data_IF_467635650701
#
_entry.id   IF_467635650701
#
_cell.length_a   1.000
_cell.length_b   1.000
_cell.length_c   1.000
_cell.angle_alpha   90.00
_cell.angle_beta   90.00
_cell.angle_gamma   90.00
#
_symmetry.space_group_name_H-M   'P 1'
#
loop_
_entity.id
_entity.type
_entity.pdbx_description
1 polymer ?
#
# COMPACT_ATOMS: atom_id res chain seq x y z
N UNK A 1 15.47 12.87 24.76
CA UNK A 1 16.81 12.82 23.81
C UNK A 1 17.03 13.96 23.30
N UNK A 2 18.17 14.73 23.59
CA UNK A 2 18.98 16.05 23.00
C UNK A 2 19.83 15.57 21.89
N UNK A 3 19.09 15.73 20.26
CA UNK A 3 20.07 15.25 19.36
C UNK A 3 21.34 16.01 18.83
N UNK A 4 21.23 17.22 19.67
CA UNK A 4 22.70 17.41 19.64
C UNK A 4 24.04 17.18 20.44
N UNK A 5 23.98 16.12 20.82
CA UNK A 5 24.39 15.48 21.50
C UNK A 5 25.45 13.66 20.70
N UNK A 6 23.96 13.55 19.55
CA UNK A 6 23.84 12.13 18.90
C UNK A 6 24.93 12.52 17.86
N UNK A 7 25.71 11.55 17.46
CA UNK A 7 27.08 11.70 16.65
C UNK A 7 26.18 10.96 15.17
N UNK A 8 26.08 11.35 14.51
CA UNK A 8 25.03 11.50 13.23
C UNK A 8 25.78 10.22 12.36
N UNK A 9 27.24 10.22 12.70
CA UNK A 9 28.28 9.15 11.66
C UNK A 9 27.91 7.72 12.51
N UNK A 10 27.19 7.84 13.86
CA UNK A 10 26.99 6.38 14.15
C UNK A 10 25.93 5.44 13.49
N UNK A 11 25.15 6.62 13.40
CA UNK A 11 23.72 6.11 12.55
C UNK A 11 23.90 5.14 10.80
N UNK A 12 25.40 5.64 10.32
CA UNK A 12 25.86 5.10 9.03
C UNK A 12 26.13 3.85 9.52
N UNK A 13 27.75 3.73 10.94
CA UNK A 13 28.32 2.65 10.91
C UNK A 13 27.11 1.91 12.11
N UNK A 14 26.02 2.08 12.50
CA UNK A 14 24.90 0.81 12.94
C UNK A 14 24.82 0.13 11.42
N UNK A 15 23.75 0.90 10.88
CA UNK A 15 23.42 0.42 9.25
C UNK A 15 24.24 -0.74 9.01
N UNK A 16 25.54 -0.41 9.24
CA UNK A 16 26.98 -1.42 7.89
C UNK A 16 26.80 -2.67 9.41
N UNK A 17 26.79 -1.98 10.54
CA UNK A 17 27.07 -3.26 11.35
C UNK A 17 25.99 -4.05 11.38
N UNK A 18 24.96 -3.27 11.44
CA UNK A 18 23.63 -4.36 11.52
C UNK A 18 23.36 -5.49 10.23
N UNK A 19 23.52 -4.78 9.34
CA UNK A 19 23.57 -5.21 8.10
C UNK A 19 24.96 -6.42 7.65
N UNK A 20 25.65 -6.15 7.77
CA UNK A 20 27.06 -6.98 8.09
C UNK A 20 27.03 -8.17 9.31
N UNK A 21 26.81 -8.04 9.80
CA UNK A 21 27.03 -8.90 11.05
C UNK A 21 28.70 -9.22 11.33
N UNK A 22 29.44 -7.81 10.96
CA UNK A 22 30.86 -8.07 10.84
C UNK A 22 31.34 -7.17 11.04
N UNK A 23 32.44 -6.32 11.63
CA UNK A 23 33.19 -5.65 12.41
C UNK A 23 34.20 -5.15 10.86
N UNK A 24 34.85 -5.99 10.54
CA UNK A 24 36.00 -5.56 9.66
C UNK A 24 35.00 -4.97 8.23
N UNK A 25 33.74 -6.21 7.36
CA UNK A 25 33.05 -6.11 6.63
C UNK A 25 32.58 -4.42 6.51
N UNK A 26 32.14 -4.55 7.92
CA UNK A 26 30.95 -2.99 8.08
C UNK A 26 31.94 -1.50 8.11
N UNK A 27 33.42 -1.91 8.19
CA UNK A 27 34.35 -0.87 8.02
C UNK A 27 34.66 -0.74 6.76
N UNK A 28 35.08 -1.52 6.04
CA UNK A 28 35.62 -1.47 4.72
C UNK A 28 34.28 -0.83 4.21
N UNK A 29 32.81 -1.08 4.10
CA UNK A 29 31.80 -0.92 3.38
C UNK A 29 31.41 0.55 3.44
N UNK A 30 31.93 1.48 4.74
CA UNK A 30 31.72 2.58 4.98
C UNK A 30 33.13 3.55 4.93
N UNK A 31 33.98 2.57 4.64
CA UNK A 31 35.27 3.64 4.73
C UNK A 31 35.97 3.95 6.08
N UNK A 32 35.82 3.40 6.68
CA UNK A 32 36.63 3.42 8.19
C UNK A 32 37.54 1.91 8.41
N UNK A 33 38.29 1.82 9.34
CA UNK A 33 39.44 1.29 9.93
C UNK A 33 38.72 0.39 10.65
N UNK A 34 39.09 -0.85 10.65
CA UNK A 34 38.80 -1.73 12.08
C UNK A 34 38.79 -1.06 13.51
N UNK A 35 39.64 -0.28 13.44
CA UNK A 35 39.54 0.12 14.96
C UNK A 35 38.34 0.96 15.52
N UNK A 36 38.75 2.05 14.37
CA UNK A 36 37.53 2.95 14.16
C UNK A 36 36.19 2.38 14.33
N UNK A 37 35.74 1.33 13.45
CA UNK A 37 34.43 1.04 13.54
C UNK A 37 33.74 -0.11 14.80
N UNK A 38 35.06 -0.38 15.42
CA UNK A 38 34.69 -1.27 16.60
C UNK A 38 34.88 0.02 17.47
N UNK A 39 35.34 0.83 17.96
CA UNK A 39 35.32 1.91 18.71
C UNK A 39 33.76 2.76 18.61
N UNK A 40 33.00 2.69 17.32
CA UNK A 40 31.82 3.10 16.92
C UNK A 40 30.77 2.01 17.52
N UNK A 41 31.30 0.94 17.37
CA UNK A 41 30.15 -0.54 18.14
C UNK A 41 30.25 -0.36 19.73
N UNK A 42 31.36 -0.19 20.02
CA UNK A 42 31.62 0.22 21.52
C UNK A 42 30.94 1.72 22.34
N UNK A 43 30.50 2.48 20.95
CA UNK A 43 29.79 3.87 21.40
C UNK A 43 28.38 3.16 21.29
N UNK A 44 28.10 2.57 20.33
CA UNK A 44 26.70 2.50 20.22
C UNK A 44 26.35 0.92 21.12
N UNK A 45 26.71 0.48 21.66
CA UNK A 45 26.48 -0.07 22.66
C UNK A 45 26.32 0.41 23.90
N UNK A 46 27.19 1.47 24.35
CA UNK A 46 26.96 2.13 25.58
C UNK A 46 25.56 3.06 25.87
N UNK A 47 25.05 3.41 24.08
CA UNK A 47 24.11 4.46 24.20
C UNK A 47 22.77 3.49 23.68
N UNK A 48 22.84 2.24 23.51
CA UNK A 48 21.46 1.62 23.77
C UNK A 48 21.35 0.50 24.93
N UNK A 49 22.57 0.19 25.74
CA UNK A 49 22.38 -0.37 26.59
C UNK A 49 22.37 -1.84 25.72
N UNK A 50 23.10 -2.36 24.67
CA UNK A 50 22.58 -3.42 24.43
C UNK A 50 23.71 -3.48 23.50
N UNK A 51 24.22 -5.23 23.61
CA UNK A 51 25.22 -5.50 22.72
C UNK A 51 24.94 -5.35 21.06
N UNK A 52 23.52 -5.29 20.43
CA UNK A 52 23.59 -5.22 19.44
C UNK A 52 23.30 -6.67 18.28
N UNK A 53 25.03 -7.32 18.40
CA UNK A 53 26.02 -7.65 17.96
C UNK A 53 25.65 -9.03 18.88
N UNK A 54 25.41 -10.19 19.08
CA UNK A 54 26.15 -11.49 20.59
C UNK A 54 26.75 -12.14 19.23
N UNK A 55 27.51 -13.21 19.74
CA UNK A 55 28.45 -13.78 19.53
C UNK A 55 28.24 -15.03 19.80
N UNK A 56 28.11 -15.69 18.91
CA UNK A 56 27.39 -17.55 18.71
C UNK A 56 28.10 -18.28 17.63
N UNK A 57 28.25 -19.07 18.33
CA UNK A 57 29.33 -20.53 17.54
C UNK A 57 30.02 -19.83 16.81
N UNK A 58 30.86 -18.51 16.72
CA UNK A 58 31.86 -17.93 16.24
C UNK A 58 31.64 -16.93 14.86
N UNK A 59 30.15 -16.49 14.83
CA UNK A 59 29.67 -15.57 14.16
C UNK A 59 28.92 -14.43 14.85
N UNK A 60 28.56 -13.48 14.16
CA UNK A 60 27.93 -12.62 14.77
C UNK A 60 26.49 -12.67 14.85
N UNK A 61 25.55 -12.63 15.76
CA UNK A 61 23.65 -12.66 15.67
C UNK A 61 23.19 -11.38 15.88
N UNK A 62 22.48 -10.61 15.45
CA UNK A 62 21.79 -9.76 16.03
C UNK A 62 20.78 -10.02 17.17
N UNK A 63 20.69 -9.14 18.12
CA UNK A 63 19.89 -9.01 19.23
C UNK A 63 18.78 -8.50 19.23
N UNK A 64 17.64 -8.93 19.83
CA UNK A 64 16.44 -8.41 19.48
C UNK A 64 16.02 -6.93 19.69
N UNK A 65 17.04 -6.29 19.86
CA UNK A 65 17.31 -4.77 19.83
C UNK A 65 17.61 -4.56 18.46
N UNK A 66 18.67 -4.87 17.99
CA UNK A 66 19.42 -5.23 17.04
C UNK A 66 18.63 -5.37 15.59
N UNK A 67 17.54 -6.62 15.61
CA UNK A 67 17.10 -6.73 14.52
C UNK A 67 15.58 -5.45 14.61
N UNK A 68 15.20 -4.65 15.68
CA UNK A 68 14.06 -3.68 15.80
C UNK A 68 15.09 -2.45 14.85
N UNK A 69 16.23 -2.34 15.31
CA UNK A 69 17.25 -1.10 14.91
C UNK A 69 17.69 -1.55 13.37
N UNK A 70 17.75 -2.48 12.95
CA UNK A 70 17.91 -2.17 11.63
C UNK A 70 16.90 -2.35 10.23
N UNK A 71 15.26 -2.35 10.93
CA UNK A 71 14.23 -2.03 10.43
C UNK A 71 14.53 -0.27 10.48
N UNK A 72 14.53 0.26 11.32
CA UNK A 72 14.68 1.56 11.61
C UNK A 72 15.53 2.72 11.29
N UNK A 73 16.89 2.28 10.85
CA UNK A 73 18.07 2.27 10.48
C UNK A 73 18.40 2.92 9.14
N UNK A 74 17.19 1.72 8.06
CA UNK A 74 17.36 1.74 6.66
C UNK A 74 16.42 3.13 6.39
N UNK A 75 15.24 3.51 7.16
CA UNK A 75 14.20 4.77 6.94
C UNK A 75 15.42 6.04 7.33
N UNK A 76 16.12 5.61 8.56
CA UNK A 76 16.48 6.57 8.79
C UNK A 76 17.89 7.19 7.71
N UNK A 77 18.29 6.18 7.35
CA UNK A 77 19.10 6.55 5.91
C UNK A 77 18.48 7.16 4.71
N UNK A 78 17.98 6.54 4.32
CA UNK A 78 17.31 7.31 3.32
C UNK A 78 16.47 8.49 3.83
N UNK A 79 15.86 8.61 4.64
CA UNK A 79 16.10 10.38 4.77
C UNK A 79 17.15 11.35 5.08
N UNK A 80 18.17 10.92 5.47
CA UNK A 80 19.34 11.48 5.72
C UNK A 80 19.91 11.89 3.90
N UNK A 81 19.84 10.53 2.81
CA UNK A 81 20.14 10.60 2.01
C UNK A 81 19.50 11.86 1.05
N UNK A 82 17.93 11.83 1.36
CA UNK A 82 17.20 12.79 0.68
C UNK A 82 17.51 13.86 1.42
N UNK A 83 17.96 14.58 2.48
CA UNK A 83 18.46 15.72 2.92
C UNK A 83 19.44 16.27 2.14
N UNK A 84 20.74 15.31 1.91
CA UNK A 84 21.58 15.61 1.19
C UNK A 84 21.98 15.82 -0.20
N UNK A 85 20.45 15.14 -0.59
CA UNK A 85 20.21 14.97 -2.23
C UNK A 85 19.67 16.25 -2.73
N UNK A 86 18.78 16.53 -1.96
CA UNK A 86 18.08 17.83 -2.05
C UNK A 86 18.44 19.33 -2.77
N UNK A 87 19.55 18.98 -3.87
CA UNK A 87 20.13 20.23 -4.75
C UNK A 87 19.95 19.79 -6.27
N UNK A 88 19.77 18.69 -6.71
CA UNK A 88 19.54 17.96 -8.14
C UNK A 88 18.02 18.61 -8.27
N UNK A 89 18.15 19.08 -9.56
CA UNK A 89 16.98 19.59 -10.43
C UNK A 89 16.29 18.15 -11.20
N UNK A 90 15.14 17.37 -10.42
CA UNK A 90 14.36 16.30 -10.95
C UNK A 90 14.14 16.22 -12.88
N UNK A 91 14.80 15.58 -13.04
CA UNK A 91 14.61 14.90 -14.66
C UNK A 91 13.93 13.84 -14.74
N UNK A 92 13.04 13.60 -15.02
CA UNK A 92 12.51 12.24 -14.87
C UNK A 92 13.22 11.07 -16.01
N UNK A 93 13.53 11.69 -17.31
CA UNK A 93 14.30 10.94 -18.17
C UNK A 93 15.38 10.32 -17.91
N UNK A 94 16.39 11.10 -17.57
CA UNK A 94 17.78 10.48 -15.91
C UNK A 94 17.46 9.78 -14.85
N UNK A 95 16.28 9.83 -14.18
CA UNK A 95 16.09 9.31 -13.14
C UNK A 95 15.89 7.71 -12.84
N UNK A 96 16.82 7.50 -11.60
CA UNK A 96 16.84 6.08 -11.55
C UNK A 96 16.44 5.59 -10.04
N UNK A 97 15.55 6.05 -9.75
CA UNK A 97 14.89 5.97 -8.28
C UNK A 97 13.67 5.05 -8.51
N UNK A 98 13.61 4.15 -7.32
CA UNK A 98 12.61 3.01 -7.01
C UNK A 98 11.40 3.95 -5.99
N UNK A 99 9.75 3.91 -6.87
CA UNK A 99 8.85 4.63 -6.16
C UNK A 99 8.24 3.09 -5.25
N UNK A 100 8.22 3.11 -3.42
CA UNK A 100 7.18 2.56 -3.24
C UNK A 100 5.77 2.95 -2.74
N UNK A 101 4.77 2.15 -3.34
CA UNK A 101 3.50 2.65 -3.15
C UNK A 101 2.73 1.53 -2.80
N UNK A 102 2.10 1.97 -1.23
CA UNK A 102 1.66 0.46 -0.93
C UNK A 102 -0.11 1.01 -1.38
N UNK A 103 -0.58 -0.43 -1.77
CA UNK A 103 -2.28 -0.18 -2.42
C UNK A 103 -3.07 -1.54 -2.40
N UNK A 104 -4.26 -1.34 -2.14
CA UNK A 104 -4.84 -2.96 -2.36
C UNK A 104 -4.71 -3.96 -4.29
N UNK A 105 -4.92 -4.65 -3.97
CA UNK A 105 -4.50 -5.63 -4.77
C UNK A 105 -5.91 -4.76 -6.08
N UNK A 106 -7.06 -4.05 -5.33
CA UNK A 106 -7.93 -3.52 -6.59
C UNK A 106 -7.28 -2.23 -7.23
N UNK A 107 -6.73 -1.41 -6.19
CA UNK A 107 -6.01 -0.41 -7.15
C UNK A 107 -4.96 -0.54 -7.87
N UNK A 108 -3.94 -1.56 -7.61
CA UNK A 108 -3.30 -1.89 -8.54
C UNK A 108 -3.95 -2.52 -10.02
N UNK A 109 -4.96 -3.17 -9.65
CA UNK A 109 -5.53 -4.23 -10.92
C UNK A 109 -6.21 -2.55 -11.81
N UNK A 110 -6.83 -2.00 -11.34
CA UNK A 110 -7.32 -0.84 -11.70
C UNK A 110 -6.74 0.47 -12.34
N UNK A 111 -5.69 0.64 -11.16
CA UNK A 111 -4.85 1.94 -11.64
C UNK A 111 -3.44 1.66 -12.06
N UNK A 112 -3.02 1.11 -10.91
CA UNK A 112 -1.29 0.62 -11.22
C UNK A 112 -0.67 0.66 -12.58
N UNK A 113 -1.26 -0.44 -13.58
CA UNK A 113 -1.02 -1.06 -14.76
C UNK A 113 -0.75 1.08 -15.88
N UNK A 114 -2.24 1.72 -15.73
CA UNK A 114 -2.27 2.53 -16.36
C UNK A 114 -0.53 3.74 -16.10
N UNK A 115 -1.29 3.49 -14.75
CA UNK A 115 0.16 4.47 -14.23
C UNK A 115 1.29 3.63 -14.49
N UNK A 116 1.98 2.92 -14.23
CA UNK A 116 3.50 1.71 -14.54
C UNK A 116 3.68 2.31 -15.99
N UNK A 117 2.34 1.81 -17.27
CA UNK A 117 2.71 2.61 -18.54
C UNK A 117 2.72 3.87 -18.74
N UNK A 118 2.14 5.20 -18.03
CA UNK A 118 2.81 6.42 -18.08
C UNK A 118 4.29 6.83 -17.92
N UNK A 119 4.37 6.31 -16.74
CA UNK A 119 5.83 6.13 -16.06
C UNK A 119 6.99 5.59 -16.53
N UNK A 120 6.41 4.36 -17.74
CA UNK A 120 7.61 4.27 -18.64
C UNK A 120 8.01 4.80 -19.83
N UNK A 121 6.90 5.54 -19.97
CA UNK A 121 7.00 6.28 -21.42
C UNK A 121 7.68 7.22 -21.06
N UNK A 122 7.31 8.19 -19.71
CA UNK A 122 7.76 9.21 -19.21
C UNK A 122 9.53 9.47 -18.81
N UNK A 123 10.07 8.65 -17.95
CA UNK A 123 11.08 8.04 -17.03
C UNK A 123 11.02 6.40 -17.11
N UNK A 124 12.34 6.35 -18.06
CA UNK A 124 11.83 5.23 -18.26
C UNK A 124 13.38 4.12 -17.30
N UNK A 125 13.83 5.33 -16.72
CA UNK A 125 14.13 4.93 -15.17
C UNK A 125 13.65 4.37 -14.39
N UNK A 126 12.34 5.20 -14.33
CA UNK A 126 12.05 5.13 -13.05
C UNK A 126 11.58 3.55 -12.20
N UNK A 127 11.42 3.19 -11.21
CA UNK A 127 10.82 1.75 -10.83
C UNK A 127 9.71 2.09 -10.29
N UNK A 128 8.51 1.47 -10.57
CA UNK A 128 7.34 1.27 -9.49
C UNK A 128 7.27 -0.11 -8.75
N UNK A 129 7.39 0.15 -7.14
CA UNK A 129 7.06 -1.14 -6.50
C UNK A 129 5.81 -0.97 -5.99
N UNK A 130 4.78 -1.95 -6.55
CA UNK A 130 3.61 -1.89 -5.20
C UNK A 130 3.68 -3.04 -4.60
N UNK A 131 3.35 -2.59 -3.12
CA UNK A 131 3.06 -3.78 -1.86
C UNK A 131 1.65 -3.73 -1.26
N UNK A 132 1.17 -4.85 -0.63
CA UNK A 132 -0.45 -4.96 -0.78
C UNK A 132 -0.33 -4.10 0.84
N UNK A 133 -1.52 -3.32 0.85
CA UNK A 133 -1.93 -2.67 2.10
C UNK A 133 -1.74 -3.58 3.48
N UNK A 134 -1.27 -3.55 4.48
CA UNK A 134 -1.16 -4.19 5.21
C UNK A 134 -2.42 -4.16 6.17
N UNK A 135 -2.43 -5.21 7.24
CA UNK A 135 -3.92 -5.21 7.56
C UNK A 135 -3.88 -4.03 9.10
N UNK A 136 -2.48 -3.35 9.50
CA UNK A 136 -2.43 -2.54 10.56
C UNK A 136 -2.27 -0.46 9.97
N UNK A 137 -2.84 -0.73 8.39
CA UNK A 137 -2.50 0.54 7.78
C UNK A 137 -2.97 1.72 8.57
N UNK A 138 -4.40 1.56 9.50
CA UNK A 138 -4.88 2.22 10.39
C UNK A 138 -4.33 2.41 11.36
N UNK A 139 -3.96 2.01 12.15
CA UNK A 139 -3.49 2.39 13.08
C UNK A 139 -1.38 2.65 13.14
N UNK A 140 -1.05 2.40 12.12
CA UNK A 140 0.44 2.39 11.60
C UNK A 140 0.28 3.43 10.33
N UNK A 141 -0.41 3.95 10.56
CA UNK A 141 -0.62 4.98 8.93
C UNK A 141 0.71 6.29 9.15
N UNK A 142 1.56 6.48 9.65
CA UNK A 142 2.54 7.42 10.26
C UNK A 142 3.79 6.60 9.82
N UNK A 143 4.13 5.74 10.56
CA UNK A 143 4.95 4.67 10.36
C UNK A 143 4.60 4.59 8.81
N UNK A 144 4.21 3.59 8.12
CA UNK A 144 4.08 3.31 6.84
C UNK A 144 4.16 4.22 6.13
N UNK A 145 3.46 5.20 6.00
CA UNK A 145 3.84 6.86 4.98
C UNK A 145 5.34 6.83 5.22
N UNK A 146 5.74 7.29 6.24
CA UNK A 146 6.86 7.54 6.76
C UNK A 146 8.28 6.75 5.55
N UNK A 147 7.78 5.15 5.34
CA UNK A 147 9.10 4.81 4.84
C UNK A 147 8.88 4.15 3.44
N UNK A 148 7.56 4.85 3.04
CA UNK A 148 6.85 4.64 1.51
C UNK A 148 6.34 5.43 0.31
N UNK A 149 6.79 6.05 -0.63
CA UNK A 149 6.36 6.95 -1.36
C UNK A 149 4.97 7.51 -1.35
N UNK A 150 4.18 6.53 -1.20
CA UNK A 150 2.39 6.94 -1.27
C UNK A 150 1.78 5.60 -0.87
N UNK A 151 0.89 5.93 -0.44
CA UNK A 151 -0.60 5.20 0.06
C UNK A 151 -1.52 5.21 -0.85
N UNK A 152 -1.96 4.38 -2.17
CA UNK A 152 -3.61 4.52 -2.69
C UNK A 152 -4.69 3.76 -1.58
N UNK A 153 -5.62 4.57 -1.24
CA UNK A 153 -6.58 4.20 -0.22
C UNK A 153 -7.67 5.23 -0.44
N UNK A 154 -9.21 4.80 -0.78
CA UNK A 154 -10.23 5.70 -0.21
C UNK A 154 -9.92 6.83 0.70
N UNK A 155 -10.68 7.79 0.25
CA UNK A 155 -11.31 8.94 1.44
C UNK A 155 -12.16 8.22 2.76
N UNK A 156 -12.46 8.45 3.60
CA UNK A 156 -12.95 7.99 4.85
C UNK A 156 -12.48 6.67 5.83
N UNK A 157 -11.16 6.61 5.30
CA UNK A 157 -10.46 5.39 5.94
C UNK A 157 -8.84 6.06 7.01
N UNK A 158 -8.28 6.98 6.54
CA UNK A 158 -7.42 7.77 6.86
C UNK A 158 -7.51 8.89 6.36
N UNK A 159 -7.10 10.01 8.16
CA UNK A 159 -7.18 11.26 7.98
C UNK A 159 -5.62 12.07 8.35
N UNK A 160 -5.47 13.37 8.18
CA UNK A 160 -4.45 13.94 8.91
C UNK A 160 -2.93 13.86 7.86
N UNK A 161 -3.11 13.53 6.57
CA UNK A 161 -2.25 13.19 5.70
C UNK A 161 -2.51 13.95 4.85
N UNK A 162 -1.26 14.69 3.71
CA UNK A 162 -1.48 15.11 2.75
C UNK A 162 -1.75 13.88 1.81
N UNK A 163 -2.93 14.75 0.67
CA UNK A 163 -3.45 13.76 -0.26
C UNK A 163 -3.80 14.54 -1.80
N UNK A 164 -3.65 13.80 -2.91
CA UNK A 164 -4.35 13.69 -4.35
C UNK A 164 -5.35 12.91 -4.71
N UNK A 165 -6.58 13.40 -4.97
CA UNK A 165 -7.67 12.48 -5.55
C UNK A 165 -7.40 12.16 -6.46
N UNK A 166 -7.55 11.12 -7.04
CA UNK A 166 -7.35 10.36 -8.02
C UNK A 166 -8.15 10.16 -9.31
N UNK A 167 -9.15 8.84 -8.78
CA UNK A 167 -10.61 9.33 -9.73
C UNK A 167 -11.67 8.68 -8.87
N UNK A 168 -13.07 8.26 -9.16
CA UNK A 168 -14.11 7.89 -8.15
C UNK A 168 -14.79 6.61 -8.87
N UNK A 169 -15.02 6.00 -8.24
CA UNK A 169 -15.34 4.43 -8.64
C UNK A 169 -16.81 4.59 -7.51
N UNK A 170 -17.83 3.15 -8.11
CA UNK A 170 -19.00 3.20 -7.58
C UNK A 170 -18.53 1.26 -7.12
N UNK A 171 -19.92 1.12 -6.03
CA UNK A 171 -19.53 -0.46 -5.74
C UNK A 171 -21.06 -0.91 -6.14
N UNK A 172 -20.83 -2.23 -6.57
CA UNK A 172 -21.81 -2.92 -7.34
C UNK A 172 -21.44 -4.57 -6.80
N UNK A 173 -22.75 -5.48 -6.76
CA UNK A 173 -22.78 -6.98 -6.68
C UNK A 173 -22.40 -7.67 -7.53
N UNK A 174 -21.89 -8.95 -7.38
CA UNK A 174 -21.51 -9.79 -8.09
C UNK A 174 -22.35 -11.27 -7.68
N UNK A 175 -22.86 -11.82 -8.50
CA UNK A 175 -23.79 -12.79 -8.40
C UNK A 175 -23.57 -13.71 -9.52
N UNK A 176 -23.79 -14.69 -9.31
CA UNK A 176 -23.59 -16.14 -10.35
C UNK A 176 -24.62 -16.21 -11.43
N UNK A 177 -23.90 -16.11 -12.97
CA UNK A 177 -25.09 -16.51 -13.55
C UNK A 177 -26.52 -17.31 -13.45
N UNK A 178 -27.07 -16.93 -13.86
CA UNK A 178 -28.84 -17.60 -13.52
C UNK A 178 -29.50 -18.92 -12.90
N UNK A 179 -28.26 -19.36 -13.99
CA UNK A 179 -28.88 -21.21 -14.27
C UNK A 179 -28.28 -21.97 -12.54
N UNK A 180 -27.35 -21.03 -11.88
CA UNK A 180 -26.82 -21.48 -10.41
C UNK A 180 -27.58 -20.38 -9.63
N UNK A 181 -27.82 -19.32 -9.66
CA UNK A 181 -28.50 -18.74 -8.83
C UNK A 181 -30.20 -18.21 -9.13
N UNK A 182 -31.12 -19.49 -8.56
CA UNK A 182 -32.51 -18.98 -9.17
C UNK A 182 -33.32 -18.13 -8.62
N UNK A 183 -32.50 -17.72 -7.27
CA UNK A 183 -33.26 -17.12 -6.59
C UNK A 183 -32.75 -15.15 -6.80
N UNK A 184 -31.98 -14.99 -7.23
CA UNK A 184 -31.68 -13.96 -7.97
C UNK A 184 -31.73 -13.49 -9.27
N UNK A 185 -32.63 -12.79 -9.64
CA UNK A 185 -33.13 -12.16 -11.33
C UNK A 185 -31.73 -11.23 -11.50
N UNK A 186 -32.11 -10.17 -12.24
CA UNK A 186 -31.26 -9.24 -12.71
C UNK A 186 -31.78 -8.15 -11.58
N UNK A 187 -32.01 -8.23 -10.64
CA UNK A 187 -31.83 -7.09 -9.30
C UNK A 187 -31.59 -7.67 -7.98
N UNK A 188 -31.43 -7.39 -6.98
CA UNK A 188 -31.25 -7.54 -5.20
C UNK A 188 -32.27 -7.05 -4.67
N UNK A 189 -32.61 -7.25 -3.43
CA UNK A 189 -33.54 -6.47 -2.83
C UNK A 189 -32.77 -6.20 -1.60
N UNK A 190 -33.43 -5.41 -0.81
CA UNK A 190 -32.42 -5.32 0.73
C UNK A 190 -32.78 -6.28 1.94
N UNK A 191 -33.68 -6.90 1.42
CA UNK A 191 -33.97 -8.62 2.04
C UNK A 191 -32.84 -10.11 1.73
N UNK A 192 -32.65 -9.59 0.03
CA UNK A 192 -31.85 -10.53 -0.48
C UNK A 192 -30.65 -10.19 0.42
N UNK A 193 -29.63 -9.47 0.83
CA UNK A 193 -28.62 -8.84 1.65
C UNK A 193 -28.52 -9.58 2.74
N UNK A 194 -29.92 -9.16 3.19
CA UNK A 194 -29.29 -9.87 4.78
C UNK A 194 -29.95 -11.26 4.85
N UNK A 195 -30.11 -11.89 3.35
CA UNK A 195 -30.97 -13.31 3.32
C UNK A 195 -29.85 -14.34 2.70
N UNK A 196 -28.88 -13.81 1.82
CA UNK A 196 -28.06 -14.35 0.68
C UNK A 196 -26.69 -14.86 1.64
N UNK A 197 -25.76 -16.13 1.25
CA UNK A 197 -24.63 -16.10 2.01
C UNK A 197 -23.99 -14.66 1.16
N UNK A 198 -22.76 -14.40 1.68
CA UNK A 198 -21.49 -13.51 1.29
C UNK A 198 -20.48 -13.97 1.13
N UNK A 199 -19.61 -14.18 0.05
CA UNK A 199 -18.15 -13.65 0.27
C UNK A 199 -17.31 -12.30 0.53
N UNK A 200 -16.98 -12.25 1.04
CA UNK A 200 -16.28 -10.85 1.77
C UNK A 200 -14.85 -10.41 1.75
N UNK A 201 -14.56 -9.08 1.06
CA UNK A 201 -12.79 -8.65 1.58
C UNK A 201 -13.12 -8.52 3.18
N UNK A 202 -12.35 -8.91 3.93
CA UNK A 202 -12.05 -9.05 5.48
C UNK A 202 -10.78 -7.99 4.87
N UNK A 203 -11.05 -6.94 6.24
CA UNK A 203 -9.85 -5.70 6.91
C UNK A 203 -10.03 -5.44 8.17
N UNK A 204 -9.13 -5.27 8.60
CA UNK A 204 -8.98 -4.85 10.00
C UNK A 204 -9.33 -3.49 10.16
N UNK A 205 -10.56 -2.85 9.54
CA UNK A 205 -11.06 -1.02 9.52
C UNK A 205 -12.39 -1.47 8.71
N UNK A 206 -13.07 -1.02 8.83
CA UNK A 206 -14.67 -0.61 8.13
C UNK A 206 -14.66 0.69 7.28
N UNK A 207 -14.82 -0.07 5.90
CA UNK A 207 -14.67 1.14 4.56
C UNK A 207 -15.96 1.70 5.03
N UNK A 208 -16.02 2.62 4.23
CA UNK A 208 -17.28 3.61 4.12
C UNK A 208 -18.73 2.55 3.33
N UNK A 209 -18.56 1.66 2.72
CA UNK A 209 -19.41 0.97 2.14
C UNK A 209 -19.75 -0.20 3.07
N UNK A 210 -18.70 -0.76 3.64
CA UNK A 210 -19.30 -1.66 5.03
C UNK A 210 -19.83 -0.90 6.06
N UNK A 211 -19.63 0.54 6.30
CA UNK A 211 -19.93 1.10 7.72
C UNK A 211 -21.68 1.71 6.95
N UNK A 212 -21.49 1.58 5.47
CA UNK A 212 -23.04 1.96 5.46
C UNK A 212 -24.10 0.97 5.58
N UNK A 213 -23.74 -0.24 5.10
CA UNK A 213 -24.60 -1.37 5.55
C UNK A 213 -25.17 -2.02 6.46
N UNK A 214 -24.00 -1.59 7.61
CA UNK A 214 -24.47 -1.46 8.93
C UNK A 214 -25.36 -0.33 9.39
N UNK A 215 -25.59 1.16 8.54
CA UNK A 215 -26.23 1.77 8.76
C UNK A 215 -27.59 1.64 8.18
N UNK A 216 -27.49 0.75 7.15
CA UNK A 216 -29.10 0.20 6.51
C UNK A 216 -29.67 -0.65 7.06
N UNK A 217 -29.18 -1.37 8.39
CA UNK A 217 -29.48 -2.41 9.22
C UNK A 217 -29.50 -3.82 7.87
N UNK A 218 -28.35 -3.50 7.58
CA UNK A 218 -28.02 -4.80 6.54
C UNK A 218 -27.01 -5.41 7.29
N UNK A 219 -26.61 -7.07 7.73
CA UNK A 219 -26.09 -7.97 8.35
C UNK A 219 -25.83 -8.90 7.42
N UNK A 220 -24.41 -8.57 6.66
CA UNK A 220 -24.14 -9.80 5.86
C UNK A 220 -24.00 -11.10 6.79
N UNK A 221 -24.41 -12.22 5.96
CA UNK A 221 -24.35 -13.42 6.21
C UNK A 221 -23.37 -14.02 5.60
N UNK A 222 -21.96 -13.68 6.25
CA UNK A 222 -20.47 -14.19 5.89
C UNK A 222 -20.17 -15.49 5.72
N UNK A 223 -20.19 -16.39 4.53
CA UNK A 223 -19.53 -17.70 4.48
C UNK A 223 -18.21 -17.81 4.25
N UNK A 224 -17.62 -16.75 3.25
CA UNK A 224 -16.08 -16.79 2.91
C UNK A 224 -15.67 -15.24 3.04
N UNK A 225 -14.40 -15.23 3.87
CA UNK A 225 -13.61 -14.24 4.41
C UNK A 225 -12.23 -14.46 3.42
N UNK A 226 -12.10 -13.20 2.44
CA UNK A 226 -10.52 -12.91 1.50
C UNK A 226 -10.42 -11.68 1.81
N UNK A 227 -8.49 -11.85 1.66
CA UNK A 227 -7.96 -10.15 1.52
C UNK A 227 -7.29 -9.67 0.33
N UNK A 228 -8.24 -10.09 -0.66
CA UNK A 228 -7.96 -10.26 -2.07
C UNK A 228 -9.23 -9.90 -2.57
N UNK A 229 -9.10 -9.01 -3.15
CA UNK A 229 -10.63 -7.93 -4.12
C UNK A 229 -10.76 -9.09 -5.38
N UNK A 230 -9.42 -9.49 -5.98
CA UNK A 230 -9.57 -10.35 -7.62
C UNK A 230 -9.70 -12.02 -7.33
N UNK A 231 -10.02 -12.33 -5.96
CA UNK A 231 -10.77 -13.69 -5.79
C UNK A 231 -12.34 -13.70 -5.37
N UNK A 232 -13.05 -12.77 -5.39
CA UNK A 232 -13.95 -12.87 -5.16
C UNK A 232 -15.30 -13.15 -6.21
N UNK A 233 -14.94 -12.96 -7.18
CA UNK A 233 -15.52 -13.43 -8.57
C UNK A 233 -15.61 -15.10 -8.48
N UNK A 234 -14.42 -15.63 -8.52
CA UNK A 234 -14.64 -17.29 -8.34
C UNK A 234 -15.13 -18.15 -7.27
N UNK A 235 -15.11 -17.09 -5.93
CA UNK A 235 -15.80 -17.89 -4.97
C UNK A 235 -17.24 -17.33 -4.69
N UNK A 236 -17.84 -16.43 -5.37
CA UNK A 236 -19.52 -16.53 -6.20
C UNK A 236 -19.56 -17.42 -7.15
N UNK A 237 -19.45 -17.79 -8.31
CA UNK A 237 -19.29 -18.66 -9.43
C UNK A 237 -19.74 -19.24 -8.74
N UNK A 238 -20.91 -19.93 -9.59
CA UNK A 238 -22.13 -21.46 -9.56
C UNK A 238 -21.97 -21.44 -7.92
N UNK A 239 -22.26 -20.83 -6.79
CA UNK A 239 -22.66 -20.47 -5.87
C UNK A 239 -24.19 -19.91 -5.64
N UNK A 240 -24.88 -19.96 -4.17
CA UNK A 240 -25.39 -18.85 -3.59
C UNK A 240 -24.85 -17.16 -3.45
N UNK A 241 -23.84 -17.05 -2.81
CA UNK A 241 -22.84 -16.18 -2.38
C UNK A 241 -22.93 -14.68 -3.46
N UNK A 242 -23.32 -13.78 -2.68
CA UNK A 242 -22.95 -12.44 -3.48
C UNK A 242 -21.85 -11.78 -2.51
N UNK A 243 -20.97 -11.07 -3.57
CA UNK A 243 -20.16 -10.14 -3.17
C UNK A 243 -20.18 -8.53 -3.25
N UNK A 244 -19.72 -7.58 -2.73
CA UNK A 244 -19.88 -6.28 -3.02
C UNK A 244 -18.51 -5.94 -3.61
N UNK A 245 -18.09 -5.55 -4.85
CA UNK A 245 -17.00 -5.34 -5.19
C UNK A 245 -17.33 -4.03 -6.21
N UNK A 246 -16.00 -3.04 -6.57
CA UNK A 246 -15.69 -2.16 -7.18
C UNK A 246 -16.23 -1.96 -8.50
N UNK A 247 -16.85 -1.23 -9.43
CA UNK A 247 -17.89 -1.23 -10.43
C UNK A 247 -16.10 -1.96 -11.69
N UNK A 248 -15.41 -0.85 -11.58
CA UNK A 248 -13.84 -1.07 -12.16
C UNK A 248 -13.05 -2.16 -12.33
N UNK A 249 -13.61 -2.93 -10.96
CA UNK A 249 -12.47 -4.24 -10.64
C UNK A 249 -13.20 -5.38 -11.07
N UNK A 250 -15.12 -5.41 -10.80
CA UNK A 250 -15.92 -6.39 -11.74
C UNK A 250 -16.01 -6.24 -13.47
N UNK A 251 -16.16 -5.24 -13.89
CA UNK A 251 -15.94 -4.72 -15.18
C UNK A 251 -14.67 -6.10 -15.73
N UNK A 252 -13.38 -5.79 -15.57
CA UNK A 252 -12.30 -6.34 -15.11
C UNK A 252 -12.40 -7.87 -14.99
N UNK A 253 -13.01 -8.11 -13.82
CA UNK A 253 -12.76 -10.13 -13.32
C UNK A 253 -14.18 -10.38 -14.05
N UNK A 254 -15.66 -9.99 -13.76
CA UNK A 254 -16.72 -10.38 -14.48
C UNK A 254 -16.42 -11.40 -15.86
N UNK A 255 -16.03 -11.26 -16.78
CA UNK A 255 -15.69 -11.58 -17.65
C UNK A 255 -14.92 -13.03 -17.62
N UNK A 256 -13.65 -13.19 -16.48
CA UNK A 256 -13.22 -14.45 -16.21
C UNK A 256 -13.75 -15.25 -15.72
N UNK A 257 -15.00 -15.25 -14.92
CA UNK A 257 -15.94 -15.88 -14.02
C UNK A 257 -17.18 -15.75 -15.01
N UNK A 258 -18.25 -17.30 -14.27
CA UNK A 258 -19.58 -17.27 -14.86
C UNK A 258 -20.59 -16.04 -13.49
N UNK A 259 -20.04 -15.32 -13.89
CA UNK A 259 -20.93 -13.64 -12.56
C UNK A 259 -21.37 -12.72 -13.56
N UNK A 260 -22.07 -12.31 -12.93
CA UNK A 260 -22.81 -10.91 -13.85
C UNK A 260 -22.77 -10.06 -12.43
N UNK A 261 -22.77 -8.47 -13.21
CA UNK A 261 -22.80 -7.24 -11.96
C UNK A 261 -24.05 -7.03 -11.99
N UNK A 262 -24.85 -6.95 -10.93
CA UNK A 262 -25.84 -6.21 -10.55
C UNK A 262 -25.85 -4.56 -9.33
N UNK A 263 -26.41 -4.25 -10.01
CA UNK A 263 -26.52 -2.64 -8.88
C UNK A 263 -27.18 -2.73 -7.59
N UNK A 264 -26.54 -2.22 -6.47
CA UNK A 264 -27.17 -1.94 -4.98
C UNK A 264 -28.73 -1.50 -5.13
N UNK A 265 -29.32 -1.98 -4.06
CA UNK A 265 -30.58 -1.98 -3.89
C UNK A 265 -31.03 -0.90 -2.88
N UNK A 266 -29.64 0.14 -3.20
CA UNK A 266 -29.81 1.32 -2.24
C UNK A 266 -28.84 2.40 -3.12
N UNK A 267 -28.46 3.77 -2.67
CA UNK A 267 -27.79 4.53 -2.88
C UNK A 267 -26.28 4.16 -2.39
N UNK A 268 -25.20 3.69 -3.23
CA UNK A 268 -24.49 3.39 -2.46
C UNK A 268 -23.34 4.62 -2.27
N UNK A 269 -22.48 4.62 -1.12
CA UNK A 269 -21.53 5.65 -1.16
C UNK A 269 -20.52 5.89 -1.95
N UNK A 270 -20.27 6.42 -3.03
CA UNK A 270 -19.33 6.59 -4.06
C UNK A 270 -17.63 6.25 -3.21
N UNK A 271 -17.00 5.86 -3.92
CA UNK A 271 -15.28 5.51 -3.49
C UNK A 271 -14.97 6.08 -4.31
N UNK A 272 -14.22 7.11 -3.65
CA UNK A 272 -12.99 8.16 -4.12
C UNK A 272 -11.15 8.20 -3.24
N UNK A 273 -10.83 7.34 -4.83
CA UNK A 273 -9.63 6.98 -4.31
C UNK A 273 -9.05 8.21 -4.48
N UNK A 274 -7.53 8.13 -3.64
CA UNK A 274 -6.42 8.76 -3.13
C UNK A 274 -4.95 8.13 -2.96
N UNK A 275 -4.02 8.90 -3.34
CA UNK A 275 -2.94 8.83 -2.91
C UNK A 275 -2.25 9.73 -2.08
N UNK A 276 -2.28 9.39 -0.71
CA UNK A 276 -1.56 9.54 0.19
C UNK A 276 0.08 9.26 0.61
N UNK A 277 0.26 10.79 1.16
CA UNK A 277 1.79 10.73 1.51
C UNK A 277 1.97 11.53 2.59
N UNK A 278 3.49 11.15 3.09
CA UNK A 278 3.95 11.95 4.59
C UNK A 278 4.62 13.06 4.26
N UNK A 279 4.19 13.95 4.93
CA UNK A 279 4.56 15.44 4.73
C UNK A 279 5.61 15.73 4.10
N UNK A 280 7.00 14.43 4.53
CA UNK A 280 8.22 14.81 4.96
C UNK A 280 9.20 14.78 3.53
N UNK A 281 7.78 14.01 2.00
CA UNK A 281 8.01 14.28 0.92
C UNK A 281 7.36 15.69 0.14
N UNK A 282 6.61 16.25 0.62
CA UNK A 282 5.77 17.52 0.16
C UNK A 282 7.10 18.38 -0.55
N UNK A 283 7.99 18.45 -0.50
CA UNK A 283 8.68 19.36 -1.38
C UNK A 283 10.03 18.58 -2.11
N UNK A 284 9.74 17.21 -2.03
CA UNK A 284 10.70 16.24 -2.64
C UNK A 284 10.17 16.24 -4.33
N UNK A 285 11.05 16.98 -5.45
CA UNK A 285 11.09 17.35 -6.68
C UNK A 285 10.09 15.90 -7.65
N UNK A 286 11.08 14.79 -7.14
CA UNK A 286 10.59 13.52 -7.91
C UNK A 286 9.56 12.70 -7.44
N UNK A 287 8.93 13.30 -6.06
CA UNK A 287 7.82 12.84 -5.62
C UNK A 287 6.29 14.07 -5.80
N UNK A 288 6.69 15.12 -6.13
CA UNK A 288 5.80 16.20 -6.48
C UNK A 288 5.65 15.50 -8.11
N UNK A 289 6.62 15.23 -9.05
CA UNK A 289 6.58 14.47 -10.22
C UNK A 289 5.50 13.51 -10.42
N UNK A 290 5.78 12.38 -9.06
CA UNK A 290 5.30 11.29 -8.87
C UNK A 290 3.75 11.61 -8.46
N UNK A 291 3.40 12.51 -7.58
CA UNK A 291 1.69 13.27 -7.52
C UNK A 291 0.85 13.70 -8.40
N UNK A 292 1.68 14.37 -9.16
CA UNK A 292 0.86 14.71 -10.66
C UNK A 292 0.74 14.03 -12.17
N UNK A 293 1.61 13.35 -11.97
CA UNK A 293 1.77 11.81 -12.59
C UNK A 293 0.14 11.11 -12.29
N UNK A 294 0.62 10.73 -10.97
CA UNK A 294 -0.86 9.63 -10.65
C UNK A 294 -1.90 10.69 -10.67
N UNK A 295 -2.03 11.98 -10.37
CA UNK A 295 -3.46 12.43 -10.39
C UNK A 295 -3.84 12.82 -11.77
N UNK A 296 -3.01 12.98 -13.09
CA UNK A 296 -2.99 13.14 -14.27
C UNK A 296 -3.58 11.98 -15.34
N UNK A 297 -2.96 10.66 -14.65
CA UNK A 297 -3.35 9.26 -14.64
C UNK A 297 -4.64 9.55 -14.38
N UNK A 298 -5.00 9.70 -12.88
CA UNK A 298 -6.56 9.08 -12.63
C UNK A 298 -7.47 10.20 -13.21
N UNK A 299 -7.14 10.93 -13.54
CA UNK A 299 -8.26 12.64 -14.08
C UNK A 299 -8.81 11.79 -15.70
N UNK A 300 -7.79 10.89 -16.25
CA UNK A 300 -7.85 10.58 -17.63
C UNK A 300 -9.31 9.48 -17.76
N UNK A 301 -8.93 8.30 -16.28
CA UNK A 301 -10.06 7.49 -16.04
C UNK A 301 -11.22 7.63 -15.84
N UNK A 302 -11.69 9.02 -15.36
CA UNK A 302 -13.20 9.90 -15.02
C UNK A 302 -13.59 10.36 -16.41
N UNK A 303 -12.99 10.31 -17.90
CA UNK A 303 -13.49 10.38 -18.87
C UNK A 303 -13.58 9.14 -20.11
N UNK A 304 -13.28 8.02 -19.53
CA UNK A 304 -13.91 6.67 -20.50
C UNK A 304 -14.66 6.53 -20.03
N UNK A 305 -15.83 6.67 -21.03
CA UNK A 305 -16.77 6.32 -21.21
C UNK A 305 -17.40 5.17 -20.43
N UNK A 306 -18.75 5.41 -19.86
CA UNK A 306 -19.45 4.13 -19.39
C UNK A 306 -20.11 3.41 -20.74
N UNK A 307 -19.10 2.79 -21.38
CA UNK A 307 -20.04 1.96 -22.53
C UNK A 307 -20.97 1.00 -21.91
N UNK A 308 -22.36 1.24 -22.10
CA UNK A 308 -23.46 0.43 -21.94
C UNK A 308 -23.50 -0.38 -23.30
N UNK A 309 -22.37 -1.32 -22.86
CA UNK A 309 -22.76 -2.71 -23.61
C UNK A 309 -24.03 -3.53 -22.71
N UNK A 310 -25.19 -3.23 -23.59
CA UNK A 310 -26.38 -3.59 -23.45
C UNK A 310 -25.89 -5.00 -23.98
N UNK A 311 -26.32 -6.17 -23.52
CA UNK A 311 -26.44 -7.36 -23.71
C UNK A 311 -27.47 -8.27 -22.92
#
# INVERSE_FOLDING_TARGET
MNLARLDLNLVVALRALLEERNVTRAGQRVGLSQPAMSAALARLRRHFDDDLLARVGGHYELTALGQVLLARTATAYEVMERLFASQAAFDPVSETREFKIVASDYAVAVFGAELARVVHEEAPGIRLRFTQTPTTVVDETATLLSTTDGLLMPHGVISDFPATDLYEDRWVFLVAVADDHPSVGDRLTREDLGRLPWVTYQRTYDAPAVRQLGMLGIEPRVEVSVDNFQLLPMLVERTQRITLIQARLARLLAPLAAVHVVEPPYEAVPLREALWWHPVHTHDAAHIWLRETTARVGRGMVGAPEAHTGF
#
